data_IF_630577191467
#
_entry.id   IF_630577191467
#
_cell.length_a   1.000
_cell.length_b   1.000
_cell.length_c   1.000
_cell.angle_alpha   90.00
_cell.angle_beta   90.00
_cell.angle_gamma   90.00
#
_symmetry.space_group_name_H-M   'P 1'
#
loop_
_entity.id
_entity.type
_entity.pdbx_description
1 polymer ?
#
# COMPACT_ATOMS: atom_id res chain seq x y z
N UNK A 1 -8.57 -9.38 8.64
CA UNK A 1 -9.94 -10.35 8.98
C UNK A 1 -10.13 -11.73 8.41
N UNK A 2 -9.89 -11.54 6.90
CA UNK A 2 -10.04 -12.67 6.13
C UNK A 2 -9.14 -13.77 5.88
N UNK A 3 -7.80 -13.05 6.17
CA UNK A 3 -6.45 -13.79 6.49
C UNK A 3 -7.05 -15.09 7.84
N UNK A 4 -7.32 -14.36 8.95
CA UNK A 4 -7.37 -14.98 10.34
C UNK A 4 -8.67 -15.71 10.47
N UNK A 5 -9.86 -15.64 9.74
CA UNK A 5 -10.77 -16.35 9.05
C UNK A 5 -10.14 -17.81 8.60
N UNK A 6 -9.75 -17.74 7.39
CA UNK A 6 -9.28 -18.92 6.33
C UNK A 6 -7.75 -19.29 7.08
N UNK A 7 -7.07 -18.42 7.93
CA UNK A 7 -6.35 -19.51 8.98
C UNK A 7 -6.93 -20.55 9.61
N UNK A 8 -8.12 -19.96 10.45
CA UNK A 8 -8.54 -20.45 11.95
C UNK A 8 -9.60 -21.51 11.29
N UNK A 9 -10.30 -21.77 10.74
CA UNK A 9 -11.45 -22.30 9.77
C UNK A 9 -11.05 -23.18 8.99
N UNK A 10 -9.79 -23.06 8.10
CA UNK A 10 -9.72 -23.48 7.30
C UNK A 10 -7.87 -23.92 6.65
N UNK A 11 -7.44 -23.32 7.65
CA UNK A 11 -5.94 -24.42 8.03
C UNK A 11 -5.23 -24.01 6.90
N UNK A 12 -5.62 -22.66 6.55
CA UNK A 12 -4.70 -21.90 5.30
C UNK A 12 -4.86 -22.84 3.71
N UNK A 13 -6.01 -23.28 3.39
CA UNK A 13 -6.21 -23.47 2.03
C UNK A 13 -5.79 -23.22 1.37
N UNK A 14 -5.19 -22.76 0.26
CA UNK A 14 -4.73 -21.75 -0.66
C UNK A 14 -6.47 -21.77 -1.89
N UNK A 15 -6.83 -22.52 -1.99
CA UNK A 15 -8.12 -22.74 -2.83
C UNK A 15 -9.15 -21.68 -2.33
N UNK A 16 -9.29 -21.36 -0.50
CA UNK A 16 -10.15 -20.56 -0.01
C UNK A 16 -9.59 -19.09 -0.20
N UNK A 17 -8.54 -18.96 -0.15
CA UNK A 17 -8.25 -17.55 -0.36
C UNK A 17 -7.92 -17.17 -1.90
N UNK A 18 -7.85 -18.09 -2.80
CA UNK A 18 -8.09 -18.01 -3.82
C UNK A 18 -10.01 -17.74 -4.83
N UNK A 19 -10.53 -17.85 -3.98
CA UNK A 19 -11.71 -17.85 -4.07
C UNK A 19 -12.51 -16.61 -3.12
N UNK A 20 -11.96 -16.26 -2.29
CA UNK A 20 -12.34 -15.05 -2.08
C UNK A 20 -11.64 -13.97 -2.69
N UNK A 21 -10.49 -14.43 -3.18
CA UNK A 21 -10.10 -12.87 -4.16
C UNK A 21 -11.04 -12.44 -5.39
N UNK A 22 -11.39 -13.73 -5.71
CA UNK A 22 -12.25 -14.08 -6.86
C UNK A 22 -13.80 -13.47 -6.67
N UNK A 23 -13.88 -13.56 -5.48
CA UNK A 23 -15.36 -13.03 -5.06
C UNK A 23 -15.04 -11.51 -4.39
N UNK A 24 -13.96 -11.25 -4.01
CA UNK A 24 -14.17 -9.74 -3.73
C UNK A 24 -13.80 -8.73 -4.77
N UNK A 25 -13.51 -9.51 -6.30
CA UNK A 25 -13.59 -8.57 -7.57
C UNK A 25 -15.38 -8.41 -7.84
N UNK A 26 -15.94 -9.48 -7.32
CA UNK A 26 -17.58 -9.32 -7.79
C UNK A 26 -18.20 -7.87 -6.78
N UNK A 27 -17.43 -7.64 -5.83
CA UNK A 27 -18.49 -6.64 -4.44
C UNK A 27 -18.43 -5.36 -5.54
N UNK A 28 -19.49 -5.15 -5.37
CA UNK A 28 -19.96 -3.48 -5.40
C UNK A 28 -18.64 -2.46 -4.93
N UNK A 29 -18.87 -1.10 -5.61
CA UNK A 29 -17.82 -0.15 -5.25
C UNK A 29 -18.68 0.73 -3.99
N UNK A 30 -18.68 0.25 -3.04
CA UNK A 30 -19.43 0.71 -1.87
C UNK A 30 -18.43 1.01 -0.63
N UNK A 31 -18.37 2.16 -0.18
CA UNK A 31 -17.41 2.94 0.98
C UNK A 31 -16.45 2.50 0.86
N UNK A 32 -15.71 2.26 0.04
CA UNK A 32 -13.87 2.04 -0.74
C UNK A 32 -13.61 0.58 -0.75
N UNK A 33 -14.84 -0.25 -0.30
CA UNK A 33 -14.36 -1.91 -0.23
C UNK A 33 -13.21 -2.11 -1.19
N UNK A 34 -13.33 -1.56 -2.57
CA UNK A 34 -12.38 -1.16 -3.54
C UNK A 34 -10.70 -1.51 -3.16
N UNK A 35 -10.55 -0.47 -2.19
CA UNK A 35 -8.83 -0.36 -1.71
C UNK A 35 -8.80 -1.54 -0.92
N UNK A 36 -9.51 -2.33 -0.20
CA UNK A 36 -9.22 -3.27 0.38
C UNK A 36 -9.28 -4.78 -0.40
N UNK A 37 -9.72 -4.38 -1.46
CA UNK A 37 -10.02 -5.68 -2.11
C UNK A 37 -8.63 -5.61 -3.07
N UNK A 38 -8.35 -4.22 -3.36
CA UNK A 38 -6.88 -4.03 -3.93
C UNK A 38 -5.88 -4.59 -3.15
N UNK A 39 -6.06 -4.34 -2.24
CA UNK A 39 -4.79 -4.58 -1.00
C UNK A 39 -4.19 -6.30 -0.56
N UNK A 40 -5.67 -7.02 -0.63
CA UNK A 40 -5.98 -8.41 -0.36
C UNK A 40 -4.76 -9.09 -1.38
N UNK A 41 -4.49 -9.08 -2.65
CA UNK A 41 -3.74 -10.55 -2.88
C UNK A 41 -2.38 -9.79 -2.45
N UNK A 42 -1.84 -8.77 -2.00
CA UNK A 42 -0.38 -8.45 -1.22
C UNK A 42 -0.29 -9.12 0.58
N UNK A 43 -1.43 -8.79 0.92
CA UNK A 43 -1.80 -9.73 2.53
C UNK A 43 -1.62 -11.03 2.07
N UNK A 44 -1.88 -11.54 1.26
CA UNK A 44 -2.19 -13.02 1.45
C UNK A 44 -0.66 -13.69 0.92
N UNK A 45 -0.27 -13.09 -0.35
CA UNK A 45 1.56 -13.12 -0.59
C UNK A 45 2.02 -13.15 0.14
N UNK A 46 2.10 -11.96 1.04
CA UNK A 46 3.15 -11.73 1.87
C UNK A 46 2.45 -12.88 2.85
N UNK A 47 1.86 -13.28 3.29
CA UNK A 47 1.37 -14.28 4.51
C UNK A 47 2.01 -15.82 4.23
N UNK A 48 1.60 -15.70 2.59
CA UNK A 48 1.92 -17.52 2.56
C UNK A 48 3.64 -17.41 2.57
N UNK A 49 4.31 -16.07 1.79
CA UNK A 49 5.86 -16.20 1.47
C UNK A 49 6.12 -16.90 2.64
N UNK A 50 5.86 -15.92 3.83
CA UNK A 50 6.49 -16.20 5.13
C UNK A 50 6.04 -17.60 5.49
N UNK A 51 4.55 -18.02 6.02
CA UNK A 51 4.42 -19.09 6.21
C UNK A 51 5.58 -20.67 5.67
N UNK A 52 5.31 -20.53 3.87
CA UNK A 52 6.33 -21.38 3.46
C UNK A 52 7.91 -21.13 3.50
N UNK A 53 8.50 -20.48 4.39
CA UNK A 53 9.96 -19.97 4.70
C UNK A 53 10.40 -19.53 3.36
N UNK A 54 9.89 -18.98 2.83
CA UNK A 54 10.28 -18.46 1.06
C UNK A 54 11.45 -16.94 1.44
N UNK A 55 11.16 -16.47 2.61
CA UNK A 55 11.86 -15.05 3.45
C UNK A 55 13.66 -15.72 3.84
N UNK A 56 13.24 -17.11 3.96
CA UNK A 56 14.97 -17.39 4.59
C UNK A 56 15.63 -18.16 2.84
N UNK A 57 14.31 -18.53 2.14
CA UNK A 57 15.15 -18.72 0.80
C UNK A 57 16.05 -18.14 -0.13
N UNK A 58 15.33 -16.36 0.12
CA UNK A 58 15.87 -15.14 -0.51
C UNK A 58 17.29 -14.56 0.58
N UNK A 59 17.28 -15.10 1.65
CA UNK A 59 18.02 -14.80 2.71
C UNK A 59 19.11 -15.20 2.08
N UNK A 60 19.32 -16.55 2.03
CA UNK A 60 20.36 -17.58 1.51
C UNK A 60 21.00 -17.08 0.41
N UNK A 61 20.47 -16.78 -0.62
CA UNK A 61 20.65 -16.24 -1.68
C UNK A 61 22.43 -14.88 -1.04
N UNK A 62 23.00 -15.54 -2.27
CA UNK A 62 24.64 -13.91 -2.21
C UNK A 62 23.96 -12.78 -2.52
N UNK A 63 24.76 -11.52 -1.76
CA UNK A 63 24.51 -10.74 -2.48
C UNK A 63 24.29 -10.24 -3.45
N UNK A 64 25.32 -10.48 -4.74
CA UNK A 64 25.21 -10.45 -6.22
C UNK A 64 24.24 -10.57 -6.75
N UNK A 65 23.33 -11.64 -6.68
CA UNK A 65 22.35 -12.45 -7.40
C UNK A 65 21.34 -11.74 -6.19
N UNK A 66 20.93 -11.01 -5.28
CA UNK A 66 20.17 -10.05 -4.81
C UNK A 66 20.47 -8.91 -5.61
N UNK A 67 21.60 -8.12 -5.46
CA UNK A 67 21.57 -7.16 -6.94
C UNK A 67 20.86 -7.27 -7.92
N UNK A 68 21.34 -8.57 -8.62
CA UNK A 68 21.18 -8.37 -10.38
C UNK A 68 19.14 -8.68 -10.36
N UNK A 69 18.54 -9.11 -9.38
CA UNK A 69 17.29 -9.85 -8.88
C UNK A 69 16.74 -8.23 -9.06
N UNK A 70 17.44 -7.65 -7.87
CA UNK A 70 17.07 -6.14 -7.48
C UNK A 70 16.78 -4.96 -8.69
N UNK A 71 17.86 -5.18 -9.75
CA UNK A 71 17.85 -4.47 -11.01
C UNK A 71 17.10 -4.97 -11.96
N UNK A 72 16.78 -6.56 -11.85
CA UNK A 72 15.83 -6.87 -12.61
C UNK A 72 14.80 -6.34 -12.86
N UNK A 73 14.10 -6.42 -11.70
CA UNK A 73 12.89 -5.89 -10.70
C UNK A 73 12.93 -4.71 -11.17
N UNK A 74 13.91 -3.99 -11.07
CA UNK A 74 13.71 -2.11 -11.07
C UNK A 74 13.53 -2.07 -12.37
N UNK A 75 14.33 -2.69 -13.53
CA UNK A 75 14.15 -2.51 -15.14
C UNK A 75 12.59 -2.94 -15.15
N UNK A 76 11.63 -4.37 -14.64
CA UNK A 76 10.83 -4.28 -14.88
C UNK A 76 9.59 -3.63 -14.29
N UNK A 77 9.84 -2.99 -13.18
CA UNK A 77 8.82 -2.27 -12.85
C UNK A 77 8.93 -0.87 -13.45
N UNK A 78 10.14 0.11 -13.91
CA UNK A 78 10.51 1.02 -15.03
C UNK A 78 9.87 0.56 -16.10
N UNK A 79 9.58 -0.34 -16.59
CA UNK A 79 9.07 -1.17 -17.75
C UNK A 79 7.53 -0.91 -17.63
N UNK A 80 6.83 -1.53 -16.98
CA UNK A 80 5.28 -1.37 -16.93
C UNK A 80 4.88 0.28 -15.61
N UNK A 81 5.81 0.60 -15.52
CA UNK A 81 5.41 1.95 -15.14
C UNK A 81 5.18 3.05 -16.07
N UNK A 82 5.90 3.14 -16.87
CA UNK A 82 5.93 3.68 -18.57
C UNK A 82 4.50 3.29 -19.25
N UNK A 83 3.77 1.75 -18.81
CA UNK A 83 2.93 2.05 -19.44
C UNK A 83 1.41 2.15 -18.19
N UNK A 84 1.66 3.04 -17.64
CA UNK A 84 1.06 3.40 -16.49
C UNK A 84 0.26 4.73 -17.03
N UNK A 85 -0.64 4.93 -16.81
CA UNK A 85 -2.36 5.63 -16.77
C UNK A 85 -2.75 6.60 -16.04
N UNK A 86 -4.07 7.30 -16.08
CA UNK A 86 -4.54 7.86 -15.14
C UNK A 86 -5.79 6.68 -15.07
N UNK A 87 -6.05 5.93 -15.84
CA UNK A 87 -7.32 5.07 -15.43
C UNK A 87 -6.74 3.47 -14.37
N UNK A 88 -5.47 3.29 -14.61
CA UNK A 88 -4.57 2.64 -13.34
C UNK A 88 -4.14 3.15 -12.09
N UNK A 89 -4.71 4.47 -11.91
CA UNK A 89 -4.92 4.85 -10.27
C UNK A 89 -6.58 4.04 -9.42
N UNK A 90 -6.28 3.62 -8.70
CA UNK A 90 -7.33 2.70 -8.02
C UNK A 90 -8.44 3.97 -7.74
N UNK A 91 -7.73 5.19 -6.86
CA UNK A 91 -9.19 6.21 -6.86
C UNK A 91 -9.69 6.83 -7.91
N UNK A 92 -9.26 6.34 -8.86
CA UNK A 92 -10.19 6.64 -10.33
C UNK A 92 -11.05 5.74 -10.73
N UNK A 93 -10.83 4.67 -11.19
CA UNK A 93 -11.00 3.41 -11.76
C UNK A 93 -11.39 2.11 -10.55
N UNK A 94 -11.04 2.41 -9.81
CA UNK A 94 -11.87 1.61 -8.44
C UNK A 94 -11.38 0.14 -8.49
N UNK A 95 -12.26 -0.78 -7.99
CA UNK A 95 -11.61 -1.65 -8.28
C UNK A 95 -13.33 -3.07 -8.29
N UNK A 96 -13.71 -3.89 -8.92
CA UNK A 96 -14.87 -4.25 -9.00
C UNK A 96 -15.50 -4.89 -10.45
N UNK A 97 -15.36 -5.36 -10.92
CA UNK A 97 -16.24 -6.25 -12.24
C UNK A 97 -16.76 -6.37 -12.94
N UNK A 98 -18.04 -5.68 -12.04
CA UNK A 98 -19.18 -6.07 -11.88
C UNK A 98 -20.15 -4.55 -11.99
N UNK A 99 -20.00 -4.26 -13.24
CA UNK A 99 -20.93 -2.60 -12.98
C UNK A 99 -22.53 -2.76 -13.18
N UNK A 100 -23.05 -1.75 -12.79
CA UNK A 100 -24.64 -2.10 -13.29
C UNK A 100 -25.46 -2.93 -12.26
N UNK A 101 -24.86 -2.78 -10.75
CA UNK A 101 -25.56 -3.76 -9.88
C UNK A 101 -27.09 -3.80 -9.74
N UNK A 102 -27.40 -2.29 -9.64
CA UNK A 102 -29.01 -1.46 -9.51
C UNK A 102 -29.63 -1.62 -10.55
N UNK A 103 -28.98 -1.90 -12.48
CA UNK A 103 -29.69 -2.48 -13.10
C UNK A 103 -30.07 -3.91 -13.41
N UNK A 104 -31.08 -3.78 -14.39
CA UNK A 104 -31.82 -4.80 -14.36
C UNK A 104 -30.72 -6.09 -15.44
N UNK A 105 -29.54 -5.87 -15.64
CA UNK A 105 -28.13 -6.28 -16.42
C UNK A 105 -26.85 -6.03 -16.20
N UNK A 106 -26.62 -6.79 -15.16
CA UNK A 106 -24.67 -6.61 -14.77
C UNK A 106 -23.87 -6.83 -15.89
N UNK A 107 -23.37 -6.09 -16.01
CA UNK A 107 -22.00 -6.67 -17.27
C UNK A 107 -20.87 -6.32 -16.06
N UNK A 108 -20.31 -7.69 -16.81
CA UNK A 108 -18.68 -8.19 -16.35
C UNK A 108 -17.76 -7.08 -17.45
N UNK A 109 -17.09 -6.40 -16.67
CA UNK A 109 -16.02 -5.32 -17.37
C UNK A 109 -14.65 -6.10 -17.51
N UNK A 110 -14.84 -6.64 -18.54
CA UNK A 110 -13.28 -6.91 -19.12
C UNK A 110 -11.85 -6.12 -18.78
N UNK A 111 -12.23 -4.76 -19.37
CA UNK A 111 -11.30 -3.82 -19.34
C UNK A 111 -11.05 -3.64 -17.94
N UNK A 112 -11.71 -3.75 -16.89
CA UNK A 112 -11.62 -3.65 -15.61
C UNK A 112 -10.83 -4.05 -15.32
N UNK A 113 -10.83 -5.77 -15.32
CA UNK A 113 -10.50 -7.12 -14.80
C UNK A 113 -8.74 -6.62 -15.49
N UNK A 114 -8.51 -5.95 -16.67
CA UNK A 114 -6.92 -6.11 -17.04
C UNK A 114 -6.44 -5.25 -16.10
N UNK A 115 -7.30 -3.88 -16.18
CA UNK A 115 -6.44 -2.53 -14.78
C UNK A 115 -5.94 -3.27 -14.04
N UNK A 116 -7.02 -3.88 -13.37
CA UNK A 116 -6.67 -4.62 -11.90
C UNK A 116 -5.81 -5.44 -11.89
N UNK A 117 -5.45 -6.09 -13.18
CA UNK A 117 -4.24 -7.19 -12.80
C UNK A 117 -2.97 -6.62 -13.06
N UNK A 118 -3.11 -5.64 -14.08
CA UNK A 118 -2.05 -4.55 -14.58
C UNK A 118 -1.55 -4.38 -12.87
N UNK A 119 -2.09 -3.33 -12.30
CA UNK A 119 -2.12 -2.67 -11.10
C UNK A 119 -1.44 -3.90 -10.21
N UNK A 120 -2.31 -5.27 -10.20
CA UNK A 120 -1.98 -6.22 -9.04
C UNK A 120 -0.28 -6.76 -9.47
N UNK A 121 0.25 -6.85 -10.81
CA UNK A 121 1.49 -6.96 -11.42
C UNK A 121 2.34 -6.00 -11.15
N UNK A 122 2.44 -4.48 -11.46
CA UNK A 122 3.07 -3.51 -11.21
C UNK A 122 3.83 -3.04 -9.51
N UNK A 123 2.57 -3.52 -8.65
CA UNK A 123 2.85 -2.95 -7.67
C UNK A 123 3.26 -4.41 -6.89
N UNK A 124 3.18 -5.95 -7.82
CA UNK A 124 4.04 -7.01 -6.63
C UNK A 124 5.30 -6.86 -7.11
N UNK A 125 5.88 -6.20 -8.55
CA UNK A 125 7.24 -5.84 -8.88
C UNK A 125 7.81 -4.71 -8.25
N UNK A 126 6.84 -3.74 -8.03
CA UNK A 126 7.48 -3.02 -7.63
C UNK A 126 7.92 -2.84 -5.72
N UNK A 127 6.71 -3.55 -5.14
CA UNK A 127 7.23 -3.78 -3.59
C UNK A 127 8.37 -4.96 -3.50
N UNK A 128 8.47 -5.93 -4.20
CA UNK A 128 9.61 -6.97 -4.42
C UNK A 128 10.58 -6.11 -4.61
N UNK A 129 10.57 -5.53 -5.74
CA UNK A 129 11.77 -4.51 -5.54
C UNK A 129 12.29 -3.96 -4.42
N UNK A 130 11.23 -3.23 -3.90
CA UNK A 130 11.78 -2.01 -2.75
C UNK A 130 11.86 -2.94 -1.94
N UNK A 131 11.53 -4.02 -1.46
CA UNK A 131 11.92 -5.00 -0.18
C UNK A 131 13.04 -5.63 -0.14
N UNK A 132 13.71 -5.96 -1.52
CA UNK A 132 14.93 -6.50 -1.38
C UNK A 132 15.76 -5.30 -1.36
N UNK A 133 16.01 -4.13 -1.74
CA UNK A 133 16.57 -2.91 -2.15
C UNK A 133 16.83 -3.06 -0.83
N UNK A 134 16.00 -2.67 0.33
CA UNK A 134 15.69 -2.53 1.64
C UNK A 134 16.67 -3.71 2.13
N UNK A 135 16.42 -4.97 2.00
CA UNK A 135 17.44 -6.29 2.33
C UNK A 135 18.89 -6.00 1.97
N UNK A 136 19.26 -5.50 0.68
CA UNK A 136 20.59 -5.36 -0.01
C UNK A 136 21.19 -4.23 0.91
N UNK A 137 20.68 -3.23 1.53
CA UNK A 137 21.40 -1.44 2.09
C UNK A 137 20.80 -1.39 3.37
N UNK A 138 20.07 -2.36 3.80
CA UNK A 138 19.88 -1.90 5.55
C UNK A 138 21.13 -2.20 6.25
N UNK A 139 22.06 -3.08 6.16
CA UNK A 139 23.66 -3.61 6.59
C UNK A 139 24.59 -2.32 6.60
N UNK A 140 23.72 -1.38 5.01
CA UNK A 140 25.30 -0.45 4.86
C UNK A 140 24.49 0.50 5.40
N UNK A 141 23.73 0.38 5.74
CA UNK A 141 23.14 2.07 6.32
C UNK A 141 23.13 2.05 8.05
N UNK A 142 23.57 3.36 8.41
CA UNK A 142 24.27 3.24 9.97
C UNK A 142 22.57 3.25 11.03
N UNK A 143 23.55 2.56 12.18
CA UNK A 143 22.50 2.62 13.55
C UNK A 143 21.89 3.71 13.51
N UNK A 144 22.31 4.83 13.33
CA UNK A 144 21.32 6.24 13.37
C UNK A 144 20.26 6.42 12.81
N UNK A 145 20.78 6.25 11.55
CA UNK A 145 19.56 6.03 10.31
C UNK A 145 18.54 5.35 10.48
N UNK A 146 18.97 4.06 11.02
CA UNK A 146 18.24 2.76 11.01
C UNK A 146 17.11 3.24 12.36
N UNK A 147 17.95 3.94 12.55
CA UNK A 147 16.81 4.29 14.17
C UNK A 147 15.81 4.84 13.98
N UNK A 148 16.26 6.26 13.02
CA UNK A 148 15.42 7.49 13.00
C UNK A 148 14.39 6.82 11.93
N UNK A 149 14.62 5.85 10.87
CA UNK A 149 13.70 5.77 9.85
C UNK A 149 13.20 4.98 10.69
N UNK A 150 12.96 3.82 11.77
CA UNK A 150 12.46 3.60 12.58
C UNK A 150 11.53 3.95 13.29
N UNK A 151 11.87 5.20 13.65
CA UNK A 151 10.81 5.69 14.74
C UNK A 151 9.95 6.57 13.72
N UNK A 152 10.35 7.04 12.97
CA UNK A 152 9.73 7.90 11.71
C UNK A 152 8.68 7.28 11.07
N UNK A 153 9.04 5.53 10.82
CA UNK A 153 7.91 4.47 10.32
C UNK A 153 6.97 3.94 11.73
N UNK A 154 7.43 4.09 12.16
CA UNK A 154 6.53 3.92 13.66
C UNK A 154 5.55 5.15 14.06
N UNK A 155 5.57 5.94 13.58
CA UNK A 155 4.23 6.58 12.98
C UNK A 155 3.72 7.51 12.18
N UNK A 156 4.35 6.66 11.10
CA UNK A 156 3.51 6.84 10.01
C UNK A 156 2.04 6.81 9.60
N UNK A 157 1.06 5.60 10.34
CA UNK A 157 -0.06 5.36 10.50
C UNK A 157 -0.72 6.65 11.03
N UNK A 158 0.05 7.32 12.58
CA UNK A 158 -0.37 8.73 12.57
C UNK A 158 -0.70 9.90 12.01
N UNK A 159 0.76 10.11 11.21
CA UNK A 159 1.31 11.30 10.33
C UNK A 159 0.14 10.66 9.38
N UNK A 160 -0.50 10.03 8.45
CA UNK A 160 -1.36 9.56 7.41
C UNK A 160 -2.21 10.06 7.78
N UNK A 161 -3.31 9.69 8.71
CA UNK A 161 -4.77 9.92 9.72
C UNK A 161 -4.57 11.38 9.73
N UNK A 162 -3.58 12.11 10.39
CA UNK A 162 -4.08 13.73 10.42
C UNK A 162 -3.75 14.09 9.67
N UNK A 163 -2.75 13.77 8.08
CA UNK A 163 -2.55 14.62 7.26
C UNK A 163 -4.11 14.42 6.38
N UNK A 164 -4.42 12.93 6.68
CA UNK A 164 -5.44 13.01 5.33
C UNK A 164 -6.65 13.70 6.10
N UNK A 165 -7.35 13.46 7.39
CA UNK A 165 -8.69 13.91 8.07
C UNK A 165 -8.64 15.38 8.75
N UNK A 166 -6.94 15.78 8.76
CA UNK A 166 -7.15 17.08 9.27
C UNK A 166 -6.74 18.20 7.86
N UNK A 167 -5.75 17.79 7.44
CA UNK A 167 -5.23 18.51 6.23
C UNK A 167 -5.59 18.95 5.23
N UNK A 168 -5.44 17.67 4.64
CA UNK A 168 -6.25 17.16 3.32
C UNK A 168 -8.10 17.89 2.54
N UNK A 169 -8.66 17.36 4.04
CA UNK A 169 -10.34 17.34 4.27
C UNK A 169 -10.50 18.91 4.64
N UNK A 170 -9.66 19.52 5.58
CA UNK A 170 -10.28 20.53 6.02
C UNK A 170 -9.48 21.84 6.05
N UNK A 171 -7.62 21.66 6.00
CA UNK A 171 -7.51 22.93 5.29
C UNK A 171 -7.03 23.78 4.06
N UNK A 172 -6.71 22.30 3.55
CA UNK A 172 -5.87 22.11 1.82
C UNK A 172 -6.94 22.91 1.02
N UNK A 173 -8.75 22.10 1.19
CA UNK A 173 -9.38 22.71 0.38
C UNK A 173 -9.70 24.79 0.25
N UNK A 174 -9.21 25.46 1.51
CA UNK A 174 -9.35 26.74 2.03
C UNK A 174 -8.04 27.33 1.66
N UNK A 175 -7.20 26.80 1.04
CA UNK A 175 -5.94 27.41 0.43
C UNK A 175 -5.74 27.62 -0.87
N UNK A 176 -5.68 29.22 -1.52
CA UNK A 176 -6.10 29.86 -2.33
C UNK A 176 -4.55 29.45 -3.45
N UNK A 177 -5.05 29.26 -4.43
CA UNK A 177 -3.90 29.60 -5.84
C UNK A 177 -3.04 28.22 -6.03
N UNK A 178 -3.77 27.01 -5.72
CA UNK A 178 -2.67 25.34 -6.43
C UNK A 178 -2.22 25.57 -7.63
N UNK A 179 -2.99 26.11 -8.98
CA UNK A 179 -2.87 25.96 -10.26
C UNK A 179 -1.51 26.73 -10.53
N UNK A 180 -1.05 27.50 -9.85
CA UNK A 180 0.11 28.56 -10.04
C UNK A 180 1.59 27.92 -9.45
N UNK A 181 1.57 26.82 -8.38
CA UNK A 181 2.27 26.44 -7.74
C UNK A 181 3.48 25.15 -8.25
N UNK A 182 4.48 26.23 -8.37
CA UNK A 182 5.53 25.06 -8.91
C UNK A 182 6.29 24.12 -7.90
N UNK A 183 6.68 22.92 -8.65
CA UNK A 183 7.30 21.76 -8.10
C UNK A 183 8.00 21.96 -6.53
N UNK A 184 8.43 22.82 -6.10
CA UNK A 184 9.58 23.68 -5.09
C UNK A 184 8.47 23.97 -4.40
N UNK A 185 7.17 24.69 -4.55
CA UNK A 185 6.18 24.91 -3.30
C UNK A 185 5.58 23.76 -3.06
N UNK A 186 5.65 22.69 -3.72
CA UNK A 186 4.79 21.87 -3.78
C UNK A 186 5.79 20.68 -2.19
N UNK A 187 6.84 21.04 -2.52
CA UNK A 187 7.81 19.82 -1.44
C UNK A 187 7.82 20.62 -0.17
N UNK A 188 7.99 22.16 -0.37
CA UNK A 188 7.71 22.97 0.89
C UNK A 188 6.77 22.65 1.70
N UNK A 189 5.30 22.59 0.91
CA UNK A 189 4.17 21.92 1.70
C UNK A 189 3.80 20.48 2.41
N UNK A 190 5.12 19.99 1.30
CA UNK A 190 4.74 18.58 1.89
C UNK A 190 5.61 18.62 3.21
N UNK A 191 7.08 18.95 3.23
CA UNK A 191 7.74 18.93 4.28
C UNK A 191 7.06 19.82 5.18
N UNK A 192 6.68 20.72 5.65
CA UNK A 192 5.12 21.63 7.02
C UNK A 192 4.43 20.71 6.97
N UNK A 193 3.92 20.10 6.30
CA UNK A 193 2.85 19.14 6.42
C UNK A 193 3.39 17.67 7.27
N UNK A 194 4.35 17.47 6.43
CA UNK A 194 4.91 15.92 7.74
C UNK A 194 5.56 16.76 9.01
N UNK A 195 6.21 17.70 8.65
CA UNK A 195 6.30 18.36 10.07
C UNK A 195 5.42 18.69 11.24
N UNK A 196 4.57 18.86 10.99
CA UNK A 196 3.23 19.55 11.56
C UNK A 196 2.54 18.07 11.91
N UNK A 197 2.34 17.30 11.23
CA UNK A 197 1.24 15.93 11.71
C UNK A 197 2.47 14.73 12.47
N UNK A 198 3.63 14.81 11.94
CA UNK A 198 4.15 14.36 13.22
C UNK A 198 4.39 14.63 14.20
N UNK A 199 4.85 16.11 14.47
CA UNK A 199 5.00 16.82 15.84
C UNK A 199 3.18 16.27 16.89
N UNK A 200 2.10 16.58 15.75
CA UNK A 200 0.74 16.24 16.31
C UNK A 200 0.58 14.90 16.80
N UNK A 201 0.93 13.87 16.19
CA UNK A 201 1.11 12.44 16.43
C UNK A 201 2.37 11.91 17.42
N UNK A 202 3.37 12.80 17.61
CA UNK A 202 4.30 12.52 18.80
C UNK A 202 3.26 13.28 20.02
N UNK A 203 2.68 14.27 20.20
CA UNK A 203 1.61 15.09 21.25
C UNK A 203 0.81 13.71 21.92
N UNK A 204 0.01 13.61 20.48
CA UNK A 204 -1.32 12.50 20.83
C UNK A 204 -0.95 10.77 21.62
N UNK A 205 0.36 10.81 21.05
CA UNK A 205 1.15 9.33 21.97
C UNK A 205 1.36 9.49 23.51
N UNK A 206 1.28 10.83 24.08
CA UNK A 206 1.48 10.73 25.05
C UNK A 206 0.46 10.80 26.00
N UNK A 207 -0.86 10.58 25.65
CA UNK A 207 -1.89 10.41 26.36
C UNK A 207 -2.08 9.42 25.99
N UNK A 208 -2.43 8.51 27.00
CA UNK A 208 -2.99 6.78 26.92
C UNK A 208 -4.58 6.77 26.33
N UNK A 209 -5.33 7.85 26.43
CA UNK A 209 -6.82 7.72 25.53
C UNK A 209 -6.71 7.58 24.29
N UNK A 210 -5.77 8.98 23.82
CA UNK A 210 -5.85 9.47 22.57
C UNK A 210 -4.81 8.01 21.41
N UNK A 211 -3.59 7.58 22.14
CA UNK A 211 -2.64 6.50 21.60
C UNK A 211 -3.86 5.04 21.42
N UNK A 212 -4.59 4.88 22.49
CA UNK A 212 -5.38 3.99 22.03
C UNK A 212 -6.47 4.16 20.94
N UNK A 213 -7.34 5.21 20.93
CA UNK A 213 -8.68 5.59 20.47
C UNK A 213 -8.10 5.80 18.50
N UNK A 214 -7.03 6.85 18.82
CA UNK A 214 -6.87 7.24 17.56
C UNK A 214 -5.58 6.72 17.10
N UNK A 215 -4.66 6.10 17.32
CA UNK A 215 -3.53 5.47 16.74
C UNK A 215 -3.89 4.06 16.80
N UNK A 216 -4.46 3.89 17.63
CA UNK A 216 -4.82 1.91 17.39
C UNK A 216 -3.79 1.19 18.61
N UNK A 217 -3.70 1.64 19.77
CA UNK A 217 -2.41 0.87 20.90
C UNK A 217 -1.41 0.41 20.02
N UNK A 218 -0.33 1.16 19.54
CA UNK A 218 1.23 0.47 19.27
C UNK A 218 1.73 0.23 20.21
#
# INVERSE_FOLDING_TARGET
MALLVVHRYFNDNIIVYVSLGLFALLLPEVLGISLYVYMYPYFVIGYLFNKYGLTNKIASFGNKIKIILSLLLLVAFVGLYMSYTNEDYIYISGTGIVKHLKQLEPEINLHQLSIDIFRYAIGLVGATCALIIIRVTYNHIGKNTSMLLGKIGQKSIGIYIISTMFFNNFILPHVPHREEFGYGMVILETVVILSITYLITYMLEKNKLTRSLMLGSR
#
